data_IF_082014791417
#
_entry.id   IF_082014791417
#
_cell.length_a   1.000
_cell.length_b   1.000
_cell.length_c   1.000
_cell.angle_alpha   90.00
_cell.angle_beta   90.00
_cell.angle_gamma   90.00
#
_symmetry.space_group_name_H-M   'P 1'
#
loop_
_entity.id
_entity.type
_entity.pdbx_description
1 polymer ?
#
# COMPACT_ATOMS: atom_id res chain seq x y z
N UNK A 1 -7.89 -0.93 -9.69
CA UNK A 1 -6.91 -1.06 -10.89
C UNK A 1 -5.19 -1.31 -10.41
N UNK A 2 -5.35 -2.24 -9.43
CA UNK A 2 -4.07 -2.80 -9.10
C UNK A 2 -4.33 -4.14 -9.05
N UNK A 3 -3.65 -4.37 -10.79
CA UNK A 3 -3.57 -6.10 -10.55
C UNK A 3 -2.56 -6.95 -9.94
N UNK A 4 -2.48 -7.52 -9.29
CA UNK A 4 -1.76 -8.25 -8.55
C UNK A 4 -0.61 -9.34 -9.83
N UNK A 5 0.13 -8.51 -10.19
CA UNK A 5 0.80 -9.44 -10.92
C UNK A 5 1.63 -10.46 -10.45
N UNK A 6 1.89 -11.79 -11.15
CA UNK A 6 2.74 -12.99 -10.46
C UNK A 6 3.39 -13.31 -11.91
N UNK A 7 4.69 -13.65 -11.55
CA UNK A 7 5.60 -14.48 -12.29
C UNK A 7 5.85 -15.95 -11.83
N UNK A 8 5.63 -16.96 -12.97
CA UNK A 8 5.80 -18.41 -12.52
C UNK A 8 7.24 -18.66 -12.67
N UNK A 9 7.62 -19.62 -11.65
CA UNK A 9 8.76 -19.70 -11.84
C UNK A 9 8.87 -21.34 -11.35
N UNK A 10 9.10 -22.49 -12.09
CA UNK A 10 9.10 -23.87 -11.51
C UNK A 10 7.89 -24.28 -11.55
N UNK A 11 6.84 -24.04 -12.31
CA UNK A 11 5.41 -23.93 -11.97
C UNK A 11 4.78 -23.37 -10.59
N UNK A 12 5.60 -22.51 -9.78
CA UNK A 12 5.31 -21.82 -8.62
C UNK A 12 4.53 -20.17 -9.26
N UNK A 13 3.29 -19.61 -8.46
CA UNK A 13 3.33 -18.65 -8.78
C UNK A 13 3.69 -17.48 -7.46
N UNK A 14 4.85 -16.64 -8.38
CA UNK A 14 5.33 -15.73 -7.62
C UNK A 14 4.78 -14.56 -7.35
N UNK A 15 4.33 -13.80 -6.31
CA UNK A 15 4.14 -12.03 -6.59
C UNK A 15 5.24 -11.56 -7.16
N UNK A 16 4.69 -10.24 -8.09
CA UNK A 16 5.61 -9.59 -8.69
C UNK A 16 5.63 -8.20 -9.00
N UNK A 17 6.18 -7.44 -8.35
CA UNK A 17 6.02 -6.00 -8.46
C UNK A 17 7.28 -5.16 -9.00
N UNK A 18 7.05 -4.33 -10.09
CA UNK A 18 7.61 -3.38 -10.53
C UNK A 18 7.37 -1.79 -10.11
N UNK A 19 8.23 -1.46 -9.56
CA UNK A 19 9.09 -0.17 -9.18
C UNK A 19 9.78 0.58 -9.69
N UNK A 20 9.49 1.74 -9.81
CA UNK A 20 9.81 2.63 -11.14
C UNK A 20 10.72 3.43 -10.01
N UNK A 21 11.66 2.86 -10.64
CA UNK A 21 13.41 3.78 -10.23
C UNK A 21 13.35 5.50 -10.67
N UNK A 22 13.72 6.31 -10.07
CA UNK A 22 13.94 7.67 -10.67
C UNK A 22 15.45 8.27 -10.13
N UNK A 23 16.10 8.62 -10.33
CA UNK A 23 17.07 10.11 -9.70
C UNK A 23 16.61 11.09 -8.72
N UNK A 24 17.07 10.76 -7.81
CA UNK A 24 16.04 11.45 -6.56
C UNK A 24 15.26 10.97 -5.56
N UNK A 25 15.08 9.44 -5.95
CA UNK A 25 14.41 8.47 -4.62
C UNK A 25 14.92 7.44 -4.22
N UNK A 26 15.07 7.25 -3.07
CA UNK A 26 15.99 6.77 -1.82
C UNK A 26 15.12 5.10 -2.47
N UNK A 27 15.99 4.73 -2.99
CA UNK A 27 15.31 3.03 -3.37
C UNK A 27 15.40 2.19 -2.14
N UNK A 28 15.57 1.63 -1.04
CA UNK A 28 15.58 1.27 -0.08
C UNK A 28 14.28 1.90 0.62
N UNK A 29 13.99 2.81 1.13
CA UNK A 29 12.81 3.19 1.43
C UNK A 29 11.34 2.18 0.92
N UNK A 30 11.75 2.81 -0.86
CA UNK A 30 10.58 2.05 -1.96
C UNK A 30 10.37 0.60 -1.65
N UNK A 31 12.08 -0.05 -1.59
CA UNK A 31 11.45 -1.75 -1.46
C UNK A 31 10.93 -1.86 -0.12
N UNK A 32 11.52 -1.44 0.74
CA UNK A 32 10.88 -0.90 2.55
C UNK A 32 9.50 -1.25 2.29
N UNK A 33 8.89 -0.20 2.00
CA UNK A 33 7.53 0.01 2.24
C UNK A 33 6.68 -0.98 1.45
N UNK A 34 7.54 -1.48 0.19
CA UNK A 34 7.06 -2.08 -0.78
C UNK A 34 6.57 -3.67 -0.18
N UNK A 35 7.80 -4.27 0.73
CA UNK A 35 7.49 -5.28 1.34
C UNK A 35 6.70 -5.29 2.55
N UNK A 36 6.51 -3.77 3.30
CA UNK A 36 5.26 -3.62 4.51
C UNK A 36 3.82 -3.86 3.68
N UNK A 37 3.88 -3.02 2.84
CA UNK A 37 2.50 -3.13 2.23
C UNK A 37 2.02 -4.47 1.71
N UNK A 38 3.19 -5.43 1.41
CA UNK A 38 2.93 -7.12 0.69
C UNK A 38 2.52 -7.51 1.90
N UNK A 39 3.29 -7.61 3.05
CA UNK A 39 2.93 -8.04 4.54
C UNK A 39 1.63 -7.60 4.77
N UNK A 40 1.23 -6.43 5.09
CA UNK A 40 0.07 -5.66 5.51
C UNK A 40 -1.11 -6.15 4.41
N UNK A 41 -1.39 -6.49 3.37
CA UNK A 41 -2.00 -7.03 2.11
C UNK A 41 -2.76 -8.13 2.61
N UNK A 42 -1.43 -9.67 2.70
CA UNK A 42 -1.22 -10.67 2.98
C UNK A 42 -1.72 -10.99 4.54
N UNK A 43 -1.67 -9.86 5.46
CA UNK A 43 -2.86 -9.93 7.16
C UNK A 43 -3.90 -9.32 6.53
N UNK A 44 -4.29 -9.50 5.51
CA UNK A 44 -6.35 -8.99 4.92
C UNK A 44 -6.00 -7.14 5.51
N UNK A 45 -5.19 -6.48 5.83
CA UNK A 45 -5.07 -5.46 6.41
C UNK A 45 -5.15 -4.58 4.86
N UNK A 46 -6.03 -4.29 4.60
CA UNK A 46 -6.02 -2.77 4.08
C UNK A 46 -5.89 -1.61 3.88
N UNK A 47 -4.59 -0.91 3.28
CA UNK A 47 -4.51 0.55 4.43
C UNK A 47 -4.72 1.52 3.84
N UNK A 48 -5.73 1.36 2.69
CA UNK A 48 -6.59 2.30 1.57
C UNK A 48 -7.56 2.39 2.67
N UNK A 49 -8.37 1.16 3.08
CA UNK A 49 -9.66 1.52 3.85
C UNK A 49 -9.01 1.73 5.13
N UNK A 50 -8.31 1.66 5.95
CA UNK A 50 -7.84 2.26 7.40
C UNK A 50 -7.75 3.33 7.05
N UNK A 51 -7.14 4.00 5.96
CA UNK A 51 -7.02 5.45 5.56
C UNK A 51 -7.83 6.51 5.31
N UNK A 52 -9.12 5.58 4.57
CA UNK A 52 -10.37 6.32 4.22
C UNK A 52 -10.88 6.85 5.39
N UNK A 53 -11.14 5.42 6.08
CA UNK A 53 -11.90 5.77 7.51
C UNK A 53 -11.22 7.01 8.38
N UNK A 54 -9.68 6.62 8.62
CA UNK A 54 -9.17 7.70 9.23
C UNK A 54 -9.38 9.04 8.88
N UNK A 55 -9.37 9.11 7.49
CA UNK A 55 -9.66 10.73 7.02
C UNK A 55 -11.27 11.02 7.36
N UNK A 56 -12.05 10.53 7.48
CA UNK A 56 -13.32 10.27 7.51
C UNK A 56 -13.73 10.80 8.70
N UNK A 57 -12.95 10.27 9.77
CA UNK A 57 -13.62 10.71 11.01
C UNK A 57 -12.57 12.13 11.69
N UNK A 58 -11.90 12.02 10.60
CA UNK A 58 -11.00 13.43 11.18
C UNK A 58 -11.66 14.38 11.04
N UNK A 59 -12.18 14.49 9.34
CA UNK A 59 -13.03 15.40 8.77
C UNK A 59 -14.25 15.29 9.47
N UNK A 60 -15.24 14.56 10.18
CA UNK A 60 -16.39 14.76 10.65
C UNK A 60 -16.12 15.14 12.38
N UNK A 61 -15.15 15.12 12.98
CA UNK A 61 -14.49 15.69 14.03
C UNK A 61 -14.19 17.46 14.03
N UNK A 62 -13.54 17.68 12.81
CA UNK A 62 -13.41 19.23 12.33
C UNK A 62 -14.34 19.80 11.75
N UNK A 63 -15.71 18.99 11.28
CA UNK A 63 -17.03 19.72 11.09
C UNK A 63 -17.98 19.78 12.28
N UNK A 64 -17.81 19.06 13.54
CA UNK A 64 -18.38 19.14 14.60
C UNK A 64 -17.95 20.56 15.86
N UNK A 65 -16.43 20.40 15.90
CA UNK A 65 -15.31 21.55 16.81
C UNK A 65 -15.84 23.11 15.70
N UNK A 66 -16.35 23.12 14.52
CA UNK A 66 -16.74 23.82 13.86
C UNK A 66 -18.37 25.38 14.22
N UNK A 67 -19.04 24.43 15.08
CA UNK A 67 -20.32 24.40 15.76
C UNK A 67 -20.11 25.11 16.98
#
# INVERSE_FOLDING_TARGET
>A
GIENQYYTLLGTKIPHFILPVKPGRDVVTLVEVAALNFRLKKMGINPVEELDKKLMAEMQKEAMERK
#
